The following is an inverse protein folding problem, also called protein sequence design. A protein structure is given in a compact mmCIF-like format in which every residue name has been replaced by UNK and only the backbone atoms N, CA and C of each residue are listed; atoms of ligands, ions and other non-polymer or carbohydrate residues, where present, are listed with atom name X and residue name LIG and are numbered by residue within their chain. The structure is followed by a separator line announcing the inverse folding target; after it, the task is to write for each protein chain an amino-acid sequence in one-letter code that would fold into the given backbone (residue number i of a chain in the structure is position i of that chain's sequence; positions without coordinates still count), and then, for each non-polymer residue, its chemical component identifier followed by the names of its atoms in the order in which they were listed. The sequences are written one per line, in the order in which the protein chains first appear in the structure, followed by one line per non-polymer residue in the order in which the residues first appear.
data_IF_247955363552
#
_entry.id   IF_247955363552
#
_cell.length_a   1.000
_cell.length_b   1.000
_cell.length_c   1.000
_cell.angle_alpha   90.00
_cell.angle_beta   90.00
_cell.angle_gamma   90.00
#
_symmetry.space_group_name_H-M   'P 1'
#
loop_
_entity.id
_entity.type
_entity.pdbx_description
1 polymer ?
#
# COMPACT_ATOMS: atom_id res chain seq x y z
N UNK A 1 9.44 -79.09 16.01
CA UNK A 1 8.30 -77.95 15.43
C UNK A 1 7.76 -77.09 16.17
N UNK A 2 7.93 -76.13 16.33
CA UNK A 2 7.54 -75.28 17.69
C UNK A 2 6.73 -73.44 16.57
N UNK A 3 6.06 -72.85 16.83
CA UNK A 3 5.06 -72.47 15.88
C UNK A 3 5.22 -71.08 16.05
N UNK A 4 5.56 -70.52 14.79
CA UNK A 4 5.67 -68.76 14.01
C UNK A 4 4.20 -68.19 14.70
N UNK A 5 4.23 -67.29 15.40
CA UNK A 5 3.24 -66.51 16.01
C UNK A 5 3.39 -65.49 14.77
N UNK A 6 2.16 -65.04 14.29
CA UNK A 6 1.69 -64.00 13.56
C UNK A 6 1.28 -62.95 14.07
N UNK A 7 1.79 -61.55 13.43
CA UNK A 7 1.68 -60.52 13.69
C UNK A 7 0.00 -59.96 13.40
N UNK A 8 -0.40 -58.90 14.19
CA UNK A 8 -1.42 -58.24 14.36
C UNK A 8 -1.65 -57.25 13.22
N UNK A 9 -2.36 -56.85 12.01
CA UNK A 9 -2.97 -55.81 11.99
C UNK A 9 -3.41 -54.60 12.43
N UNK A 10 -2.76 -53.34 12.03
CA UNK A 10 -3.34 -52.23 12.89
C UNK A 10 -4.15 -51.75 11.69
N UNK A 11 -5.51 -51.27 11.91
CA UNK A 11 -6.49 -50.49 11.22
C UNK A 11 -6.11 -49.13 11.16
N UNK A 12 -5.89 -48.06 10.26
CA UNK A 12 -5.86 -47.32 10.11
C UNK A 12 -6.95 -46.13 10.29
N UNK A 13 -6.98 -45.25 11.39
CA UNK A 13 -8.62 -44.39 11.33
C UNK A 13 -7.82 -43.39 10.68
N UNK A 14 -8.66 -43.11 9.28
CA UNK A 14 -8.66 -42.37 8.53
C UNK A 14 -9.76 -40.96 9.12
N UNK A 15 -8.88 -39.77 9.56
CA UNK A 15 -9.64 -38.60 9.95
C UNK A 15 -9.69 -38.20 8.49
N UNK A 16 -11.01 -37.98 8.85
CA UNK A 16 -12.01 -36.85 6.99
C UNK A 16 -12.10 -35.46 7.94
N UNK A 17 -11.17 -35.00 9.12
CA UNK A 17 -11.85 -33.63 9.16
C UNK A 17 -10.97 -32.60 8.89
N UNK A 18 -9.97 -33.09 7.70
CA UNK A 18 -8.66 -32.33 7.26
C UNK A 18 -8.61 -32.57 5.89
N UNK A 19 -10.22 -32.85 5.25
CA UNK A 19 -10.01 -32.58 4.10
C UNK A 19 -11.98 -31.48 3.59
N UNK A 20 -11.94 -30.96 4.46
CA UNK A 20 -13.17 -29.87 4.65
C UNK A 20 -12.56 -28.55 3.69
N UNK A 21 -11.89 -28.49 2.50
CA UNK A 21 -11.46 -27.23 2.02
C UNK A 21 -12.81 -27.10 0.99
N UNK A 22 -14.44 -27.53 1.20
CA UNK A 22 -15.46 -27.44 0.04
C UNK A 22 -16.17 -26.58 0.67
N UNK A 23 -16.11 -25.83 1.54
CA UNK A 23 -17.42 -25.26 2.29
C UNK A 23 -17.22 -23.89 2.17
N UNK A 24 -16.44 -23.39 2.61
CA UNK A 24 -15.93 -21.74 2.53
C UNK A 24 -16.47 -21.27 1.28
N UNK A 25 -16.71 -21.97 0.15
CA UNK A 25 -16.64 -21.63 -1.49
C UNK A 25 -18.02 -21.01 -1.38
N UNK A 26 -18.89 -21.45 -0.68
CA UNK A 26 -20.65 -21.16 -0.91
C UNK A 26 -21.26 -20.15 -0.51
N UNK A 27 -20.30 -19.77 0.72
CA UNK A 27 -20.67 -18.51 1.63
C UNK A 27 -20.22 -17.17 1.07
N UNK A 28 -19.84 -17.08 0.63
CA UNK A 28 -19.16 -16.05 -0.37
C UNK A 28 -19.91 -15.07 -1.87
N UNK A 29 -20.62 -16.11 -2.40
CA UNK A 29 -21.36 -15.96 -2.82
C UNK A 29 -22.88 -15.05 -3.42
N UNK A 30 -23.60 -15.08 -1.43
CA UNK A 30 -24.46 -14.31 -1.30
C UNK A 30 -24.68 -12.92 -0.76
N UNK A 31 -23.23 -12.67 -0.18
CA UNK A 31 -23.10 -11.36 0.29
C UNK A 31 -22.69 -10.89 -1.11
N UNK A 32 -22.10 -10.90 -2.52
CA UNK A 32 -22.17 -10.29 -3.31
C UNK A 32 -22.53 -9.38 -4.28
N UNK A 33 -23.92 -10.30 -3.64
CA UNK A 33 -25.75 -9.96 -4.59
C UNK A 33 -25.67 -8.32 -4.39
N UNK A 34 -26.01 -8.05 -2.57
CA UNK A 34 -26.31 -7.08 -1.71
C UNK A 34 -25.96 -5.31 -2.20
N UNK A 35 -24.72 -5.78 -2.85
CA UNK A 35 -23.73 -4.14 -3.24
C UNK A 35 -24.02 -3.44 -4.87
N UNK A 36 -25.16 -3.30 -4.78
CA UNK A 36 -25.86 -2.95 -5.76
C UNK A 36 -26.24 -1.58 -5.84
N UNK A 37 -25.01 -0.87 -5.16
CA UNK A 37 -24.72 0.56 -5.41
C UNK A 37 -23.45 1.66 -5.34
N UNK A 38 -23.08 2.84 -5.73
CA UNK A 38 -22.08 3.26 -5.33
C UNK A 38 -21.62 2.97 -4.18
N UNK A 39 -20.26 2.84 -3.29
CA UNK A 39 -19.87 1.99 -2.57
C UNK A 39 -19.81 3.56 -1.61
N UNK A 40 -20.70 4.15 -0.63
CA UNK A 40 -20.48 5.25 0.19
C UNK A 40 -19.70 5.08 1.35
N UNK A 41 -18.88 6.16 1.41
CA UNK A 41 -17.27 6.11 2.36
C UNK A 41 -17.91 5.74 3.50
N UNK A 42 -17.42 5.16 4.69
CA UNK A 42 -17.54 5.36 5.88
C UNK A 42 -18.34 6.86 6.84
N UNK A 43 -17.29 7.70 5.71
CA UNK A 43 -17.48 9.75 6.13
C UNK A 43 -19.10 9.91 5.70
N UNK A 44 -19.74 9.37 4.95
CA UNK A 44 -20.71 9.85 4.42
C UNK A 44 -22.05 8.94 5.31
N UNK A 45 -21.81 7.35 5.81
CA UNK A 45 -22.69 6.93 6.05
C UNK A 45 -22.61 6.84 7.86
N UNK A 46 -21.70 7.38 8.51
CA UNK A 46 -21.75 7.62 10.28
C UNK A 46 -21.52 9.26 10.39
N UNK A 47 -22.66 10.25 10.99
CA UNK A 47 -22.28 11.44 11.54
C UNK A 47 -21.57 11.52 12.35
N UNK A 48 -19.98 11.24 12.38
CA UNK A 48 -19.68 11.06 13.44
C UNK A 48 -18.64 12.67 13.65
N UNK A 49 -19.28 13.15 14.54
CA UNK A 49 -18.37 14.66 14.98
C UNK A 49 -16.81 14.59 14.44
N UNK A 50 -16.14 13.77 14.48
CA UNK A 50 -14.60 13.74 14.37
C UNK A 50 -14.34 13.24 13.42
N UNK A 51 -15.11 13.03 12.41
CA UNK A 51 -14.75 12.64 10.66
C UNK A 51 -15.41 13.68 9.93
N UNK A 52 -14.38 14.59 9.06
CA UNK A 52 -14.68 15.21 8.51
C UNK A 52 -15.76 14.71 7.01
N UNK A 53 -16.26 15.58 6.87
CA UNK A 53 -17.54 15.27 5.26
C UNK A 53 -17.32 15.84 4.63
N UNK A 54 -16.24 17.04 4.33
CA UNK A 54 -16.16 17.95 3.64
C UNK A 54 -14.83 17.08 2.25
N UNK A 55 -14.51 17.26 1.45
CA UNK A 55 -13.52 16.66 0.26
C UNK A 55 -12.23 17.72 0.56
N UNK A 56 -10.71 17.18 0.29
CA UNK A 56 -9.87 17.93 0.17
C UNK A 56 -9.80 19.28 -0.76
N UNK A 57 -10.62 19.07 -1.63
CA UNK A 57 -10.72 20.22 -2.31
C UNK A 57 -11.44 21.50 -1.74
N UNK A 58 -12.39 21.17 -1.18
CA UNK A 58 -13.51 21.91 -0.32
C UNK A 58 -12.46 22.81 0.83
N UNK A 59 -11.71 22.07 1.85
CA UNK A 59 -10.50 22.17 2.87
C UNK A 59 -9.18 22.58 2.33
N UNK A 60 -9.01 22.76 1.07
CA UNK A 60 -7.99 24.12 0.55
C UNK A 60 -8.24 24.67 0.25
N UNK A 61 -10.28 25.19 -0.37
CA UNK A 61 -10.31 26.97 -1.10
C UNK A 61 -10.72 27.48 0.66
N UNK A 62 -11.34 26.69 1.20
CA UNK A 62 -11.61 27.48 3.52
C UNK A 62 -10.29 27.43 4.14
N UNK A 63 -9.15 27.19 3.85
CA UNK A 63 -7.67 27.71 4.15
C UNK A 63 -7.38 28.28 3.60
N UNK A 64 -7.53 28.81 2.15
CA UNK A 64 -7.31 29.84 1.45
C UNK A 64 -8.04 31.39 1.81
N UNK A 65 -9.70 30.96 2.15
CA UNK A 65 -10.30 31.78 2.82
C UNK A 65 -9.89 32.37 4.18
N UNK A 66 -10.15 31.30 4.56
CA UNK A 66 -9.18 31.78 6.50
C UNK A 66 -8.05 32.68 6.57
N UNK A 67 -6.90 32.41 5.30
CA UNK A 67 -6.00 32.44 5.24
C UNK A 67 -5.50 33.97 4.82
N UNK A 68 -6.94 34.66 4.25
CA UNK A 68 -6.73 35.37 3.69
C UNK A 68 -7.51 36.70 4.65
N UNK A 69 -8.20 36.49 5.78
CA UNK A 69 -9.21 37.10 7.11
C UNK A 69 -8.09 37.18 7.91
N UNK A 70 -7.04 36.11 8.20
CA UNK A 70 -5.98 36.41 8.91
C UNK A 70 -5.27 37.64 9.08
N UNK A 71 -5.12 38.54 10.09
CA UNK A 71 -4.43 39.50 10.21
C UNK A 71 -2.49 39.02 10.46
N UNK A 72 -1.80 39.61 9.93
CA UNK A 72 -0.57 38.87 10.01
C UNK A 72 0.23 38.53 11.80
N UNK A 73 -0.14 39.62 12.48
CA UNK A 73 -0.30 39.27 13.87
C UNK A 73 -1.04 38.17 14.33
N UNK A 74 -1.63 37.53 14.00
CA UNK A 74 -2.64 36.02 14.71
C UNK A 74 -1.98 35.31 14.02
N UNK A 75 -1.36 35.38 12.45
CA UNK A 75 -0.62 34.25 11.80
C UNK A 75 1.17 34.08 12.71
N UNK A 76 1.21 35.09 12.95
CA UNK A 76 2.30 35.37 14.20
C UNK A 76 2.31 34.28 15.32
N UNK A 77 1.16 34.67 16.35
CA UNK A 77 0.81 34.73 17.63
C UNK A 77 0.52 32.81 17.85
N UNK A 78 -0.05 32.36 16.17
CA UNK A 78 -0.92 30.90 16.45
C UNK A 78 1.03 30.03 15.80
N UNK A 79 1.85 30.97 14.91
CA UNK A 79 3.34 30.06 14.97
C UNK A 79 4.12 29.90 16.16
N UNK A 80 3.85 31.34 16.85
CA UNK A 80 4.55 30.86 18.54
C UNK A 80 3.81 29.59 19.26
N UNK A 81 2.82 29.88 19.21
CA UNK A 81 2.27 28.67 19.95
C UNK A 81 2.21 27.15 19.42
N UNK A 82 2.51 27.02 18.46
CA UNK A 82 2.82 26.11 17.58
C UNK A 82 4.08 25.36 17.80
N UNK A 83 5.10 26.28 17.72
CA UNK A 83 6.48 26.52 17.77
C UNK A 83 6.54 26.10 19.49
N UNK A 84 6.05 26.62 20.31
CA UNK A 84 6.29 26.26 22.10
C UNK A 84 5.61 25.07 21.89
N UNK A 85 4.59 24.66 21.41
CA UNK A 85 4.02 23.38 21.80
C UNK A 85 4.85 22.17 21.40
N UNK A 86 5.54 22.69 20.60
CA UNK A 86 6.42 21.31 19.79
C UNK A 86 7.32 21.41 20.48
N UNK A 87 8.19 22.53 20.78
CA UNK A 87 9.30 22.25 21.42
C UNK A 87 8.97 21.82 23.16
N UNK A 88 7.63 21.56 23.53
CA UNK A 88 7.47 20.99 25.07
C UNK A 88 6.94 19.39 24.48
N UNK A 89 7.09 19.14 23.40
CA UNK A 89 6.58 17.87 23.08
C UNK A 89 8.16 17.03 22.91
N UNK A 90 9.12 17.70 22.02
CA UNK A 90 10.07 17.35 21.72
C UNK A 90 11.23 17.16 23.18
N UNK A 91 11.09 18.15 24.08
CA UNK A 91 11.55 17.56 24.95
C UNK A 91 11.01 16.55 26.11
N UNK A 92 9.60 16.23 25.97
CA UNK A 92 9.02 15.60 26.56
C UNK A 92 9.25 13.87 25.83
N UNK A 93 9.51 13.91 24.65
CA UNK A 93 10.38 12.90 24.06
C UNK A 93 11.44 12.63 24.48
N UNK A 94 12.52 13.41 24.47
CA UNK A 94 14.20 13.57 24.68
C UNK A 94 14.20 12.73 25.90
N UNK A 95 13.16 13.65 27.03
CA UNK A 95 13.30 13.00 28.45
C UNK A 95 12.82 11.26 28.52
N UNK A 96 11.75 11.12 27.61
CA UNK A 96 11.52 9.28 27.54
C UNK A 96 12.93 8.78 26.99
N UNK A 97 13.62 9.15 25.85
CA UNK A 97 14.78 8.19 25.06
C UNK A 97 15.45 7.79 25.71
N UNK A 98 16.36 9.12 26.64
CA UNK A 98 17.18 9.13 27.80
C UNK A 98 16.68 8.09 28.98
N UNK A 99 15.50 8.35 29.56
CA UNK A 99 15.18 7.36 30.41
C UNK A 99 14.75 5.77 29.57
N UNK A 100 14.84 5.51 28.40
CA UNK A 100 15.22 4.16 27.93
C UNK A 100 16.72 3.61 27.54
N UNK A 101 17.12 4.62 26.78
CA UNK A 101 18.73 4.53 27.00
C UNK A 101 19.61 3.72 28.06
N UNK A 102 19.32 4.72 29.55
CA UNK A 102 19.73 4.02 30.63
C UNK A 102 18.91 2.87 31.31
N UNK A 103 17.18 3.04 30.43
CA UNK A 103 17.60 1.35 30.71
C UNK A 103 18.10 0.04 30.07
N UNK A 104 18.27 0.21 28.81
CA UNK A 104 18.78 -0.55 28.09
C UNK A 104 20.66 -0.99 28.81
N UNK A 105 21.05 -0.24 29.36
CA UNK A 105 22.29 -0.80 30.14
C UNK A 105 22.03 -1.13 30.86
N UNK A 106 21.14 -1.21 31.97
CA UNK A 106 20.42 -1.87 32.93
C UNK A 106 20.05 -3.58 33.21
N UNK A 107 19.60 -3.94 31.68
CA UNK A 107 19.09 -5.60 31.78
C UNK A 107 19.67 -6.51 32.09
N UNK A 108 21.29 -6.04 31.92
CA UNK A 108 22.10 -7.34 32.49
C UNK A 108 22.53 -7.14 33.94
N UNK A 109 21.57 -6.67 34.56
CA UNK A 109 21.74 -6.72 35.92
C UNK A 109 20.10 -7.31 36.97
N UNK A 110 19.43 -7.30 35.83
CA UNK A 110 17.76 -7.53 36.83
C UNK A 110 17.66 -8.36 37.25
N UNK A 111 18.06 -9.22 37.45
CA UNK A 111 18.24 -10.54 38.07
C UNK A 111 18.31 -10.13 39.95
N UNK A 112 18.95 -9.56 40.11
CA UNK A 112 19.43 -8.91 41.82
C UNK A 112 18.54 -8.24 42.22
N UNK A 113 18.38 -7.36 41.73
CA UNK A 113 16.87 -6.11 41.78
C UNK A 113 15.76 -6.09 42.41
N UNK A 114 15.24 -7.36 41.73
CA UNK A 114 13.95 -8.16 42.41
C UNK A 114 13.59 -8.09 43.80
N UNK A 115 14.54 -8.95 44.44
CA UNK A 115 14.60 -9.23 46.12
C UNK A 115 14.88 -7.44 46.74
N UNK A 116 15.52 -6.78 45.96
CA UNK A 116 15.96 -5.50 47.38
C UNK A 116 14.90 -4.73 46.97
N UNK A 117 13.95 -4.69 46.27
CA UNK A 117 12.76 -3.88 46.68
C UNK A 117 11.21 -4.48 47.43
N UNK A 118 11.82 -5.41 47.26
CA UNK A 118 10.44 -6.33 48.15
C UNK A 118 10.59 -6.23 49.89
N UNK A 119 11.77 -5.51 50.15
CA UNK A 119 11.97 -5.87 51.37
C UNK A 119 11.70 -4.29 52.19
N UNK A 120 10.77 -3.37 51.65
CA UNK A 120 10.78 -1.71 52.05
C UNK A 120 9.39 -1.15 52.11
N UNK A 121 8.46 -2.90 51.56
CA UNK A 121 6.65 -1.81 51.41
C UNK A 121 5.99 -3.10 52.23
N UNK A 122 6.71 -2.74 53.40
CA UNK A 122 5.72 -4.05 54.15
C UNK A 122 4.53 -3.56 54.61
N UNK A 123 3.41 -2.91 53.70
CA UNK A 123 1.95 -3.07 53.14
C UNK A 123 1.16 -3.95 52.29
N UNK A 124 0.81 -5.54 53.25
CA UNK A 124 0.51 -6.46 52.50
C UNK A 124 -1.16 -6.03 52.41
N UNK A 125 -1.23 -5.38 51.24
CA UNK A 125 -3.03 -5.14 50.82
C UNK A 125 -3.45 -6.71 50.07
N UNK A 126 -3.92 -7.35 51.20
CA UNK A 126 -4.67 -8.24 50.77
C UNK A 126 -6.02 -8.06 50.09
N UNK A 127 -5.69 -7.99 48.06
CA UNK A 127 -6.64 -8.06 47.67
C UNK A 127 -7.36 -8.91 46.79
N UNK A 128 -8.49 -9.41 47.29
CA UNK A 128 -9.92 -10.59 47.26
C UNK A 128 -8.94 -11.62 46.22
N UNK A 129 -8.38 -10.80 45.25
CA UNK A 129 -8.01 -12.00 44.06
C UNK A 129 -6.27 -12.50 44.35
N UNK A 130 -5.64 -12.37 45.12
CA UNK A 130 -3.92 -12.37 44.99
C UNK A 130 -4.22 -13.82 45.42
N UNK A 131 -5.26 -15.14 46.07
CA UNK A 131 -4.88 -16.11 45.72
C UNK A 131 -5.00 -16.92 44.75
N UNK A 132 -6.50 -16.52 43.64
CA UNK A 132 -6.35 -16.70 42.71
C UNK A 132 -5.48 -16.52 41.10
N UNK A 133 -4.84 -15.35 41.57
CA UNK A 133 -3.91 -15.04 40.54
C UNK A 133 -2.67 -15.88 40.74
N UNK A 134 -1.91 -16.19 42.28
CA UNK A 134 -0.87 -17.09 42.44
C UNK A 134 -1.47 -18.22 41.72
N UNK A 135 -2.45 -18.83 42.19
CA UNK A 135 -2.80 -20.72 41.97
C UNK A 135 -2.86 -20.07 40.26
N UNK A 136 -3.64 -19.64 39.22
CA UNK A 136 -3.54 -19.09 38.02
C UNK A 136 -1.68 -19.30 37.65
N UNK A 137 -0.79 -18.87 38.22
CA UNK A 137 0.54 -19.11 37.90
C UNK A 137 1.32 -19.83 37.99
N UNK A 138 0.78 -20.52 39.52
CA UNK A 138 1.26 -22.14 39.48
C UNK A 138 1.07 -22.82 38.33
N UNK A 139 -0.61 -22.87 38.38
CA UNK A 139 -1.00 -23.71 36.57
C UNK A 139 -0.59 -23.29 35.38
N UNK A 140 -0.12 -22.35 35.02
CA UNK A 140 0.77 -21.39 33.92
C UNK A 140 1.97 -22.35 33.91
N UNK A 141 2.56 -22.44 35.17
CA UNK A 141 4.31 -22.52 35.33
C UNK A 141 4.37 -24.32 35.57
N UNK A 142 2.93 -25.02 35.80
CA UNK A 142 3.08 -26.42 35.78
C UNK A 142 2.78 -26.82 34.35
N UNK A 143 1.88 -26.25 33.53
CA UNK A 143 1.51 -26.35 32.06
C UNK A 143 2.52 -25.66 31.02
N UNK A 144 3.56 -24.87 31.67
CA UNK A 144 5.02 -24.75 30.82
C UNK A 144 6.11 -25.63 30.72
N UNK A 145 5.93 -26.32 32.32
CA UNK A 145 7.06 -27.34 32.38
C UNK A 145 6.54 -28.58 31.70
N UNK A 146 5.62 -29.01 32.01
CA UNK A 146 4.48 -30.19 30.86
C UNK A 146 4.82 -30.21 29.62
N UNK A 147 4.39 -28.80 28.87
CA UNK A 147 4.80 -28.65 27.54
C UNK A 147 6.85 -28.71 27.26
N UNK A 148 7.41 -27.97 28.54
CA UNK A 148 8.87 -28.34 28.29
C UNK A 148 9.21 -30.07 28.55
N UNK A 149 8.69 -30.82 29.25
CA UNK A 149 8.63 -32.29 29.19
C UNK A 149 8.46 -32.64 27.84
N UNK A 150 7.08 -32.76 27.62
CA UNK A 150 6.63 -33.35 26.49
C UNK A 150 7.69 -32.68 25.22
N UNK A 151 7.95 -31.42 24.76
CA UNK A 151 9.25 -31.25 24.04
C UNK A 151 10.17 -32.22 24.07
N UNK A 152 11.00 -32.44 25.31
CA UNK A 152 11.48 -32.97 25.73
C UNK A 152 11.55 -34.33 24.85
N UNK A 153 10.41 -35.17 25.37
CA UNK A 153 10.22 -36.54 24.88
C UNK A 153 9.99 -36.79 23.65
N UNK A 154 9.39 -35.28 22.67
CA UNK A 154 9.13 -35.70 21.61
C UNK A 154 10.31 -35.38 20.39
N UNK A 155 10.98 -34.56 21.16
CA UNK A 155 12.63 -33.95 20.29
C UNK A 155 13.43 -35.65 21.08
N UNK A 156 13.15 -36.53 21.90
CA UNK A 156 14.05 -37.00 22.42
C UNK A 156 14.13 -38.66 21.83
N UNK A 157 12.88 -38.94 21.41
CA UNK A 157 12.77 -40.08 20.32
C UNK A 157 12.89 -40.18 18.89
N UNK A 158 13.71 -38.79 18.28
CA UNK A 158 14.41 -38.85 17.07
C UNK A 158 15.53 -38.97 17.48
N UNK A 159 16.23 -40.25 17.03
CA UNK A 159 17.40 -40.91 16.69
C UNK A 159 18.17 -39.24 16.28
N UNK A 160 18.47 -38.63 16.99
CA UNK A 160 19.77 -37.75 16.49
C UNK A 160 21.22 -38.37 16.70
N UNK A 161 22.00 -38.97 16.03
CA UNK A 161 23.16 -38.53 15.32
C UNK A 161 23.77 -38.80 14.00
N UNK A 162 22.36 -39.71 13.04
CA UNK A 162 23.05 -40.13 11.99
C UNK A 162 22.34 -39.21 11.00
N UNK A 163 20.91 -39.66 10.83
CA UNK A 163 20.11 -38.79 9.57
C UNK A 163 20.05 -37.05 9.74
N UNK A 164 20.47 -36.65 10.69
CA UNK A 164 20.65 -34.66 10.29
C UNK A 164 21.72 -34.53 9.42
N UNK A 165 22.68 -35.42 9.27
CA UNK A 165 23.95 -35.07 7.90
C UNK A 165 23.58 -35.78 6.61
N UNK A 166 22.49 -36.35 6.73
CA UNK A 166 22.46 -36.79 5.33
C UNK A 166 21.34 -35.95 4.49
N UNK A 167 19.87 -35.59 5.28
CA UNK A 167 19.27 -34.68 5.01
C UNK A 167 19.68 -33.13 4.94
N UNK A 168 20.81 -33.11 5.30
CA UNK A 168 21.54 -31.58 4.77
C UNK A 168 22.39 -31.70 3.91
N UNK A 169 22.87 -33.08 3.39
CA UNK A 169 24.11 -33.21 2.54
C UNK A 169 22.90 -32.91 0.89
N UNK A 170 21.78 -33.80 1.47
CA UNK A 170 20.60 -33.89 -0.05
C UNK A 170 20.01 -32.34 0.23
N UNK A 171 20.06 -31.72 0.87
CA UNK A 171 19.30 -30.43 0.79
C UNK A 171 20.29 -29.83 0.08
N UNK A 172 21.62 -29.43 0.39
CA UNK A 172 22.81 -28.93 -0.08
C UNK A 172 23.24 -29.01 -1.75
N UNK A 173 22.81 -30.36 -1.83
CA UNK A 173 22.85 -30.99 -3.55
C UNK A 173 21.95 -30.27 -4.44
N UNK A 174 20.56 -30.35 -3.87
CA UNK A 174 19.45 -29.80 -4.48
C UNK A 174 19.66 -28.22 -4.91
N UNK A 175 20.41 -27.61 -3.84
CA UNK A 175 21.03 -25.94 -3.65
C UNK A 175 21.67 -26.02 -4.95
N UNK A 176 22.85 -26.88 -5.04
CA UNK A 176 24.02 -27.23 -5.69
C UNK A 176 23.50 -27.70 -7.67
N UNK A 177 22.88 -28.44 -7.48
CA UNK A 177 22.29 -29.03 -8.80
C UNK A 177 21.09 -28.25 -9.85
N UNK A 178 20.27 -27.23 -9.48
CA UNK A 178 19.70 -26.70 -9.95
C UNK A 178 19.83 -25.60 -10.30
N UNK A 179 19.92 -25.08 -11.84
CA UNK A 179 20.91 -23.97 -12.28
C UNK A 179 19.55 -23.10 -11.99
N UNK A 180 18.60 -23.26 -11.89
CA UNK A 180 17.13 -22.00 -11.90
C UNK A 180 17.22 -21.59 -10.59
N UNK A 181 17.30 -22.82 -8.97
CA UNK A 181 17.78 -22.08 -7.26
C UNK A 181 18.68 -21.34 -7.35
N UNK A 182 20.13 -21.75 -8.29
CA UNK A 182 21.34 -20.90 -8.47
C UNK A 182 20.62 -19.32 -8.40
N UNK A 183 20.24 -19.06 -9.93
CA UNK A 183 19.96 -17.99 -10.30
C UNK A 183 19.30 -17.44 -9.65
N UNK A 184 18.30 -17.93 -8.59
CA UNK A 184 17.12 -17.15 -7.66
C UNK A 184 17.76 -17.20 -6.54
N UNK A 185 18.73 -17.61 -6.09
CA UNK A 185 19.80 -17.08 -4.80
C UNK A 185 20.84 -16.00 -4.99
N UNK A 186 21.06 -16.32 -6.09
CA UNK A 186 22.31 -14.67 -6.62
C UNK A 186 21.77 -13.71 -7.14
N UNK A 187 20.05 -13.47 -7.79
CA UNK A 187 19.48 -12.92 -7.68
C UNK A 187 18.88 -11.75 -6.76
N UNK A 188 18.51 -13.11 -5.45
CA UNK A 188 17.99 -12.47 -4.33
C UNK A 188 19.16 -11.27 -3.62
N UNK A 189 20.39 -12.53 -3.34
CA UNK A 189 22.02 -11.65 -3.50
C UNK A 189 22.30 -9.98 -3.89
N UNK A 190 21.49 -10.01 -5.32
CA UNK A 190 21.70 -8.70 -6.03
C UNK A 190 20.94 -7.65 -5.50
N UNK A 191 19.55 -8.01 -5.11
CA UNK A 191 18.95 -7.24 -4.55
C UNK A 191 19.42 -6.70 -3.13
N UNK A 192 19.54 -7.59 -2.22
CA UNK A 192 20.13 -7.76 -0.78
C UNK A 192 21.11 -6.71 -0.87
N UNK A 193 22.11 -6.47 -1.69
CA UNK A 193 23.17 -5.66 -1.58
C UNK A 193 22.61 -4.44 -2.37
N UNK A 194 21.75 -4.31 -2.93
CA UNK A 194 21.38 -2.90 -3.63
C UNK A 194 20.84 -2.29 -2.18
N UNK A 195 19.73 -3.24 -1.87
CA UNK A 195 18.93 -2.79 -0.80
C UNK A 195 19.46 -1.98 0.73
N UNK A 196 20.85 -2.52 0.85
CA UNK A 196 21.84 -2.53 1.81
C UNK A 196 22.40 -0.97 1.42
N UNK A 197 22.58 -0.60 0.18
CA UNK A 197 22.89 0.74 -0.55
C UNK A 197 22.19 1.95 0.08
N UNK A 198 20.81 1.32 -0.18
CA UNK A 198 19.37 2.06 -0.33
C UNK A 198 19.58 2.55 1.36
N UNK A 199 19.87 3.63 1.83
CA UNK A 199 19.58 4.24 3.36
C UNK A 199 17.78 4.22 3.51
N UNK A 200 17.76 3.20 4.51
CA UNK A 200 15.99 2.99 4.90
C UNK A 200 15.44 4.54 5.49
N UNK A 201 15.70 5.10 6.16
CA UNK A 201 15.41 6.59 6.98
C UNK A 201 16.16 7.87 7.19
N UNK A 202 15.97 8.92 6.66
CA UNK A 202 16.32 10.02 7.51
C UNK A 202 17.33 11.24 6.71
N UNK A 203 18.56 11.56 7.36
CA UNK A 203 19.04 13.04 6.20
C UNK A 203 19.63 12.45 4.62
N UNK A 204 20.64 10.80 5.53
CA UNK A 204 20.88 9.79 4.66
C UNK A 204 20.23 9.35 3.28
N UNK A 205 18.72 9.13 3.82
CA UNK A 205 17.85 9.09 2.50
C UNK A 205 17.78 10.53 1.45
N UNK A 206 17.76 11.60 2.24
CA UNK A 206 17.42 12.65 1.19
C UNK A 206 18.87 13.14 0.99
N UNK A 207 20.04 12.62 1.46
CA UNK A 207 21.02 13.21 0.64
C UNK A 207 21.27 12.07 -0.78
N UNK A 208 21.05 11.07 -0.42
CA UNK A 208 20.81 9.77 -1.45
C UNK A 208 19.78 10.21 -2.69
N UNK A 209 19.06 10.71 -2.17
CA UNK A 209 17.40 11.42 -3.14
C UNK A 209 18.18 12.68 -3.47
N UNK A 210 18.88 13.67 -2.95
CA UNK A 210 19.82 14.49 -4.15
C UNK A 210 20.70 14.27 -5.11
N UNK A 211 21.27 13.13 -4.69
CA UNK A 211 22.22 12.34 -5.33
C UNK A 211 21.93 11.97 -6.90
N UNK A 212 20.88 11.40 -6.44
CA UNK A 212 19.33 11.18 -8.16
C UNK A 212 19.02 11.95 -8.60
N UNK A 213 18.98 13.01 -7.77
CA UNK A 213 18.20 14.36 -8.55
C UNK A 213 19.24 14.88 -9.12
N UNK A 214 20.43 15.16 -9.00
CA UNK A 214 21.59 15.83 -9.37
C UNK A 214 21.74 14.95 -11.01
N UNK A 215 22.15 13.79 -10.69
CA UNK A 215 22.20 12.72 -12.24
C UNK A 215 21.25 13.31 -13.27
N UNK A 216 19.73 13.12 -12.39
CA UNK A 216 18.61 13.57 -13.45
C UNK A 216 18.95 14.73 -14.01
N UNK A 217 19.36 16.02 -13.36
CA UNK A 217 19.65 16.98 -13.62
C UNK A 217 20.50 17.78 -15.08
N UNK A 218 21.66 16.36 -14.56
CA UNK A 218 22.94 16.73 -15.38
C UNK A 218 22.38 15.83 -16.91
N UNK A 219 21.50 14.44 -16.61
CA UNK A 219 21.02 14.56 -18.26
C UNK A 219 20.41 14.67 -18.78
N UNK A 220 19.16 15.62 -17.94
CA UNK A 220 18.05 16.73 -18.63
C UNK A 220 19.20 18.51 -19.49
N UNK A 221 20.14 18.28 -18.29
CA UNK A 221 20.67 19.56 -19.41
C UNK A 221 21.69 18.62 -20.59
N UNK A 222 21.94 17.70 -20.35
CA UNK A 222 22.86 17.42 -21.68
C UNK A 222 21.74 16.94 -23.16
N UNK A 223 20.97 16.43 -22.59
CA UNK A 223 19.46 16.16 -23.67
C UNK A 223 19.08 17.51 -23.76
N UNK A 224 19.01 18.52 -22.98
CA UNK A 224 18.37 20.28 -23.55
C UNK A 224 19.95 20.53 -24.44
N UNK A 225 21.19 20.69 -24.29
CA UNK A 225 22.47 20.96 -25.02
C UNK A 225 21.84 20.27 -26.11
N UNK A 226 21.79 19.24 -26.53
CA UNK A 226 21.57 18.43 -27.77
C UNK A 226 20.41 18.74 -28.46
N UNK A 227 19.26 18.69 -28.17
CA UNK A 227 17.71 19.89 -28.63
C UNK A 227 18.23 21.05 -29.44
N UNK A 228 18.89 22.06 -28.50
CA UNK A 228 19.59 23.39 -28.85
C UNK A 228 20.25 23.11 -29.95
N UNK A 229 21.36 22.27 -29.92
CA UNK A 229 22.68 22.25 -31.01
C UNK A 229 21.72 21.38 -32.45
N UNK A 230 20.60 21.16 -32.47
CA UNK A 230 20.03 20.43 -33.14
C UNK A 230 19.04 21.29 -34.20
N UNK A 231 18.06 21.70 -33.07
CA UNK A 231 17.32 23.52 -33.02
C UNK A 231 17.86 24.57 -33.72
N UNK A 232 19.46 24.57 -33.74
CA UNK A 232 20.51 25.83 -34.50
C UNK A 232 20.85 25.50 -35.78
N UNK A 233 21.13 23.82 -35.74
CA UNK A 233 21.52 23.31 -37.34
C UNK A 233 19.82 23.20 -38.03
N UNK A 234 18.91 22.87 -38.19
CA UNK A 234 17.57 22.91 -38.06
C UNK A 234 17.51 24.47 -39.00
N UNK A 235 17.43 25.49 -37.97
CA UNK A 235 17.34 26.89 -38.75
C UNK A 235 18.45 27.91 -39.35
N UNK A 236 19.29 26.17 -39.93
CA UNK A 236 20.68 26.48 -40.74
C UNK A 236 19.67 26.51 -42.77
N UNK A 237 18.38 25.66 -42.47
CA UNK A 237 17.72 25.62 -43.48
C UNK A 237 16.51 25.64 -43.44
N UNK A 238 16.39 27.17 -43.42
CA UNK A 238 14.91 27.30 -43.31
C UNK A 238 14.34 28.04 -44.90
N UNK A 239 14.33 27.70 -46.05
CA UNK A 239 14.57 27.44 -47.27
C UNK A 239 14.14 26.73 -48.06
N UNK A 240 13.53 26.08 -47.40
CA UNK A 240 12.90 24.70 -48.24
C UNK A 240 11.31 24.12 -47.66
N UNK A 241 10.44 24.68 -48.20
CA UNK A 241 8.96 23.72 -48.43
C UNK A 241 8.90 22.68 -46.87
N UNK A 242 7.74 23.27 -46.45
CA UNK A 242 6.80 22.47 -45.30
C UNK A 242 6.67 21.15 -45.75
N UNK A 243 6.53 20.30 -45.05
CA UNK A 243 6.29 18.61 -44.62
C UNK A 243 6.78 18.05 -44.00
N UNK A 244 7.14 18.01 -42.87
CA UNK A 244 7.84 16.86 -41.93
C UNK A 244 6.94 16.42 -41.36
N UNK A 245 6.05 15.88 -41.98
CA UNK A 245 5.36 15.17 -41.38
C UNK A 245 6.38 13.82 -40.94
N UNK A 246 7.08 14.21 -39.64
CA UNK A 246 7.90 13.15 -39.20
C UNK A 246 7.03 11.71 -38.30
N UNK A 247 6.96 10.46 -39.48
CA UNK A 247 6.23 9.58 -39.21
C UNK A 247 6.77 9.01 -38.16
N UNK A 248 6.16 8.94 -36.82
CA UNK A 248 5.78 8.30 -35.45
C UNK A 248 6.02 7.09 -36.03
N UNK A 249 7.11 6.92 -36.39
CA UNK A 249 7.50 5.36 -35.62
C UNK A 249 7.32 5.07 -34.38
N UNK A 250 5.84 4.44 -34.12
CA UNK A 250 5.71 4.13 -32.54
C UNK A 250 6.85 3.05 -32.35
N UNK A 251 8.25 2.74 -32.69
CA UNK A 251 8.76 1.85 -32.21
C UNK A 251 10.18 2.17 -31.24
N UNK A 252 10.47 3.15 -30.40
CA UNK A 252 10.82 3.48 -29.33
C UNK A 252 10.49 4.55 -27.98
N UNK A 253 9.21 4.09 -27.22
CA UNK A 253 8.90 4.83 -26.60
C UNK A 253 10.12 5.05 -24.74
N UNK A 254 10.81 4.21 -25.15
CA UNK A 254 11.97 4.17 -24.13
C UNK A 254 13.15 5.01 -24.61
N UNK A 255 12.85 6.17 -25.69
CA UNK A 255 13.91 7.12 -25.94
C UNK A 255 13.11 8.26 -25.26
N UNK A 256 15.21 8.97 -24.48
CA UNK A 256 15.27 9.91 -23.92
C UNK A 256 14.44 11.30 -24.22
N UNK A 257 13.83 11.24 -25.44
CA UNK A 257 13.55 12.46 -26.46
C UNK A 257 12.17 13.35 -25.64
N UNK A 258 11.26 12.70 -25.00
CA UNK A 258 10.29 13.33 -24.36
C UNK A 258 11.38 14.27 -22.95
N UNK A 259 12.16 13.80 -22.15
CA UNK A 259 12.94 14.82 -21.07
C UNK A 259 13.22 16.28 -22.61
N UNK A 260 13.21 16.09 -23.32
CA UNK A 260 13.49 17.69 -24.10
C UNK A 260 12.48 18.78 -24.82
N UNK A 261 11.35 17.79 -24.72
CA UNK A 261 10.12 18.28 -25.14
C UNK A 261 8.80 19.45 -24.43
N UNK A 262 8.58 20.38 -24.50
CA UNK A 262 8.21 21.09 -23.56
C UNK A 262 6.43 21.23 -23.85
N UNK A 263 5.98 20.94 -22.60
CA UNK A 263 4.53 21.03 -22.78
C UNK A 263 3.75 22.68 -23.36
N UNK A 264 3.63 22.63 -24.23
CA UNK A 264 2.66 23.79 -24.87
C UNK A 264 1.24 23.42 -25.25
N UNK A 265 0.65 23.80 -24.49
CA UNK A 265 -1.04 23.44 -24.73
C UNK A 265 -1.63 24.56 -25.95
N UNK A 266 -2.11 23.95 -26.78
CA UNK A 266 -3.12 24.78 -27.60
C UNK A 266 -3.76 25.65 -26.98
N UNK A 267 -3.69 26.75 -27.27
CA UNK A 267 -4.61 27.92 -26.44
C UNK A 267 -5.62 27.88 -27.01
N UNK A 268 -6.71 26.63 -26.76
CA UNK A 268 -8.13 26.64 -26.80
C UNK A 268 -8.89 27.70 -25.60
N UNK A 269 -9.13 28.58 -26.03
CA UNK A 269 -9.76 29.51 -25.33
C UNK A 269 -11.10 29.16 -24.94
N UNK A 270 -11.77 29.82 -23.91
CA UNK A 270 -13.14 29.11 -22.64
C UNK A 270 -13.79 28.41 -23.75
N UNK A 271 -13.96 27.25 -23.45
CA UNK A 271 -14.54 25.89 -24.61
C UNK A 271 -16.18 26.14 -23.68
N UNK A 272 -16.85 27.19 -24.21
CA UNK A 272 -18.59 27.09 -23.79
C UNK A 272 -18.97 25.71 -23.47
N UNK A 273 -18.69 25.38 -21.86
CA UNK A 273 -19.99 24.02 -22.21
C UNK A 273 -20.89 24.07 -22.50
N UNK A 274 -21.26 23.33 -23.00
CA UNK A 274 -22.96 22.57 -23.47
C UNK A 274 -23.78 22.47 -22.43
N UNK A 275 -24.16 23.73 -22.34
CA UNK A 275 -25.16 23.47 -20.90
C UNK A 275 -26.68 22.95 -21.12
N UNK A 276 -26.72 21.97 -20.45
CA UNK A 276 -27.65 20.96 -20.18
C UNK A 276 -29.55 21.80 -20.18
N UNK A 277 -29.23 22.59 -20.01
CA UNK A 277 -30.67 23.21 -20.34
C UNK A 277 -31.47 23.19 -22.01
N UNK A 278 -29.93 23.28 -22.89
CA UNK A 278 -30.40 23.43 -24.19
C UNK A 278 -30.14 22.28 -24.37
N UNK A 279 -31.70 21.27 -24.70
CA UNK A 279 -31.64 20.23 -25.13
C UNK A 279 -31.52 20.63 -26.79
N UNK A 280 -30.15 20.32 -27.07
CA UNK A 280 -29.68 19.91 -28.63
C UNK A 280 -29.73 18.83 -29.45
N UNK A 281 -29.36 19.15 -30.85
CA UNK A 281 -29.80 17.86 -31.57
C UNK A 281 -30.27 16.65 -31.58
N UNK A 282 -28.96 16.12 -30.48
CA UNK A 282 -28.47 15.14 -29.81
C UNK A 282 -28.79 14.61 -28.86
N UNK A 283 -29.41 14.96 -27.94
CA UNK A 283 -30.41 14.84 -27.11
C UNK A 283 -31.02 13.90 -26.89
N UNK A 284 -31.63 13.05 -28.34
CA UNK A 284 -32.27 11.77 -28.69
C UNK A 284 -31.97 11.29 -29.17
N UNK A 285 -31.19 10.24 -29.25
CA UNK A 285 -31.31 8.87 -30.21
C UNK A 285 -31.42 8.89 -32.28
N UNK A 286 -31.23 8.63 -32.57
CA UNK A 286 -31.38 9.03 -34.06
C UNK A 286 -32.07 7.62 -34.35
N UNK A 287 -32.47 6.87 -33.39
CA UNK A 287 -34.16 5.87 -33.52
C UNK A 287 -35.13 6.11 -32.11
N UNK A 288 -34.88 7.42 -31.34
CA UNK A 288 -36.23 7.83 -30.32
C UNK A 288 -37.26 8.58 -31.46
N UNK A 289 -38.55 8.60 -30.84
CA UNK A 289 -39.40 8.96 -31.60
C UNK A 289 -39.34 10.57 -31.51
N UNK A 290 -38.60 10.90 -30.24
CA UNK A 290 -38.16 12.15 -30.03
C UNK A 290 -37.36 12.84 -30.85
N UNK A 291 -36.72 12.33 -31.00
CA UNK A 291 -35.35 12.48 -32.34
C UNK A 291 -36.12 13.88 -33.36
N UNK A 292 -35.47 15.02 -33.50
CA UNK A 292 -36.02 16.12 -34.62
C UNK A 292 -36.27 15.18 -35.81
N UNK A 293 -35.03 14.39 -36.24
CA UNK A 293 -35.38 13.55 -37.28
C UNK A 293 -36.26 12.71 -37.47
N UNK A 294 -37.21 11.83 -36.31
CA UNK A 294 -37.95 11.31 -36.44
C UNK A 294 -39.12 12.04 -36.19
N UNK A 295 -39.44 13.01 -35.65
CA UNK A 295 -40.64 13.61 -35.63
C UNK A 295 -41.28 14.17 -37.49
N UNK A 296 -39.93 15.20 -38.22
CA UNK A 296 -40.05 15.08 -38.96
C UNK A 296 -40.22 14.58 -40.31
N UNK A 297 -39.91 13.25 -40.03
CA UNK A 297 -40.47 11.86 -40.97
C UNK A 297 -42.20 11.72 -40.70
N UNK A 298 -42.14 11.46 -39.55
CA UNK A 298 -43.91 10.84 -38.83
C UNK A 298 -44.60 11.86 -39.26
N UNK A 299 -44.17 13.27 -39.59
CA UNK A 299 -45.07 14.52 -39.48
C UNK A 299 -45.31 14.82 -40.83
N UNK A 300 -44.35 14.30 -41.75
CA UNK A 300 -44.66 14.04 -43.07
C UNK A 300 -45.54 12.87 -43.55
N UNK A 301 -45.22 11.45 -43.00
CA UNK A 301 -45.97 10.58 -43.37
C UNK A 301 -47.30 11.07 -42.61
N UNK A 302 -47.45 11.51 -41.81
CA UNK A 302 -49.15 11.79 -41.38
C UNK A 302 -49.78 12.89 -42.11
N UNK A 303 -48.83 14.16 -43.01
CA UNK A 303 -49.41 15.00 -44.21
C UNK A 303 -49.81 14.10 -45.10
N UNK A 304 -49.42 13.08 -45.67
CA UNK A 304 -49.66 12.45 -46.65
C UNK A 304 -50.46 11.31 -46.48
N UNK A 305 -50.92 11.21 -45.14
CA UNK A 305 -51.70 10.29 -45.10
C UNK A 305 -53.36 10.76 -44.83
N UNK A 306 -53.52 11.94 -44.64
CA UNK A 306 -54.20 13.21 -44.06
C UNK A 306 -54.81 13.38 -45.77
N UNK A 307 -53.89 13.85 -46.92
CA UNK A 307 -54.00 14.37 -47.72
C UNK A 307 -54.59 13.36 -48.55
N UNK A 308 -54.27 11.69 -48.43
CA UNK A 308 -54.90 10.63 -49.36
C UNK A 308 -56.45 10.93 -49.15
N UNK A 309 -56.51 10.49 -47.50
CA UNK A 309 -58.04 10.52 -46.56
C UNK A 309 -59.12 11.79 -47.25
N UNK A 310 -58.48 12.95 -47.45
CA UNK A 310 -59.64 14.15 -48.47
C UNK A 310 -59.69 14.07 -49.72
N UNK A 311 -59.13 13.17 -50.23
CA UNK A 311 -59.73 12.72 -51.59
C UNK A 311 -60.75 11.63 -51.52
#
# INVERSE_FOLDING_TARGET
DEPKKKRKEVKAVKNFGLLSFGEEAEEDEGEALEYRGKPKSTHDLLEDPKLSKKTAAELEEEEKTQKAEESSEDMAKRKEETATAVCSIRDKLSKKRDRSIERDKRESSEEMDSKRRKSESEEEEYYIGKERDMERQKERDRIRNEIKQLKKEMKGKEQKQENKEEEKKETKNIEDDNEMYKQYVEEQEKYKKMKEKIPKKGAAREDFTLQLLAKFKNKLHAIKEKAQTDQERERGTEDAAGQSETKADDEDVDTDDWLGHTLKFEDKGAVLAKDASTKGDDWFDIYDPRNPINKRKREQAEKKTKSHKKK
#
